data_IF_332865060599
#
_entry.id   IF_332865060599
#
_cell.length_a   1.000
_cell.length_b   1.000
_cell.length_c   1.000
_cell.angle_alpha   90.00
_cell.angle_beta   90.00
_cell.angle_gamma   90.00
#
_symmetry.space_group_name_H-M   'P 1'
#
loop_
_entity.id
_entity.type
_entity.pdbx_description
1 polymer ?
#
# COMPACT_ATOMS: atom_id res chain seq x y z
N UNK A 1 54.12 20.46 -53.62
CA UNK A 1 53.07 20.02 -54.61
C UNK A 1 51.86 18.98 -54.44
N UNK A 2 50.72 18.96 -54.40
CA UNK A 2 49.84 18.05 -54.06
C UNK A 2 50.44 16.76 -53.33
N UNK A 3 49.47 16.39 -52.03
CA UNK A 3 47.77 16.06 -51.75
C UNK A 3 47.80 14.49 -52.55
N UNK A 4 47.22 13.24 -52.04
CA UNK A 4 46.11 12.76 -52.46
C UNK A 4 46.71 11.58 -51.08
N UNK A 5 44.91 11.36 -50.09
CA UNK A 5 44.36 10.16 -49.47
C UNK A 5 44.31 9.22 -50.04
N UNK A 6 44.03 8.09 -49.13
CA UNK A 6 42.92 7.48 -48.22
C UNK A 6 43.88 6.53 -47.48
N UNK A 7 42.76 5.93 -46.41
CA UNK A 7 40.99 5.88 -46.01
C UNK A 7 41.20 6.31 -44.41
N UNK A 8 39.93 7.34 -44.03
CA UNK A 8 38.84 7.17 -43.08
C UNK A 8 39.42 5.85 -41.46
N UNK A 9 40.08 6.67 -40.82
CA UNK A 9 39.94 6.24 -39.59
C UNK A 9 38.87 6.45 -38.84
N UNK A 10 37.46 6.15 -38.76
CA UNK A 10 36.24 6.19 -38.23
C UNK A 10 36.97 6.27 -36.77
N UNK A 11 37.24 7.57 -36.03
CA UNK A 11 37.02 7.96 -34.81
C UNK A 11 35.64 7.07 -34.18
N UNK A 12 35.59 5.78 -33.69
CA UNK A 12 34.18 5.11 -32.78
C UNK A 12 34.49 5.88 -31.51
N UNK A 13 33.99 7.14 -31.22
CA UNK A 13 33.13 7.67 -30.21
C UNK A 13 32.62 6.12 -29.42
N UNK A 14 33.37 5.90 -28.36
CA UNK A 14 32.65 5.28 -27.23
C UNK A 14 32.23 6.02 -26.20
N UNK A 15 31.40 6.55 -25.95
CA UNK A 15 30.53 6.44 -25.17
C UNK A 15 30.03 5.79 -24.45
N UNK A 16 31.14 5.31 -24.10
CA UNK A 16 30.94 4.45 -22.20
C UNK A 16 30.05 5.44 -21.25
N UNK A 17 29.10 5.77 -21.25
CA UNK A 17 28.25 6.63 -20.45
C UNK A 17 28.35 4.78 -19.63
N UNK A 18 29.26 5.36 -18.29
CA UNK A 18 29.33 4.42 -17.26
C UNK A 18 28.37 5.04 -16.38
N UNK A 19 27.36 4.67 -16.84
CA UNK A 19 25.64 4.44 -15.76
C UNK A 19 26.53 3.91 -14.72
N UNK A 20 27.17 4.47 -13.41
CA UNK A 20 26.95 4.13 -12.36
C UNK A 20 25.49 3.61 -11.98
N UNK A 21 25.21 2.39 -11.14
CA UNK A 21 24.14 2.50 -10.67
C UNK A 21 23.39 3.60 -10.38
N UNK A 22 22.37 4.49 -10.79
CA UNK A 22 21.68 5.31 -10.06
C UNK A 22 21.13 4.82 -8.68
N UNK A 23 21.93 4.49 -7.71
CA UNK A 23 21.27 3.91 -6.38
C UNK A 23 20.61 5.26 -5.88
N UNK A 24 19.24 4.91 -6.53
CA UNK A 24 18.20 5.43 -6.05
C UNK A 24 18.21 6.28 -5.11
N UNK A 25 18.62 7.35 -4.44
CA UNK A 25 18.67 7.93 -3.14
C UNK A 25 17.41 8.13 -2.51
N UNK A 26 16.97 6.76 -1.96
CA UNK A 26 15.79 6.69 -1.46
C UNK A 26 15.34 8.06 -0.50
N UNK A 27 14.34 8.13 -1.48
CA UNK A 27 13.61 10.03 -0.74
C UNK A 27 12.03 9.75 -0.51
N UNK A 28 12.02 10.22 0.28
CA UNK A 28 10.35 10.19 0.56
C UNK A 28 9.57 10.98 -0.59
N UNK A 29 8.31 10.69 -0.51
CA UNK A 29 6.98 10.86 -1.47
C UNK A 29 7.33 12.44 -1.72
N UNK A 30 7.52 13.24 -3.03
CA UNK A 30 7.65 14.20 -3.41
C UNK A 30 6.79 15.18 -4.17
N UNK A 31 6.96 16.05 -4.75
CA UNK A 31 6.10 16.97 -5.83
C UNK A 31 6.07 16.56 -6.88
N UNK A 32 7.49 15.91 -7.37
CA UNK A 32 7.75 14.81 -8.37
C UNK A 32 6.24 13.93 -8.47
N UNK A 33 5.82 13.20 -7.29
CA UNK A 33 5.29 12.06 -7.23
C UNK A 33 3.52 12.55 -7.67
N UNK A 34 3.17 13.90 -6.83
CA UNK A 34 1.89 14.73 -7.35
C UNK A 34 1.69 15.22 -8.93
N UNK A 35 2.95 15.75 -9.20
CA UNK A 35 2.77 15.87 -10.70
C UNK A 35 1.98 14.33 -11.76
N UNK A 36 3.08 13.58 -11.10
CA UNK A 36 2.66 12.39 -11.91
C UNK A 36 1.64 11.58 -12.02
N UNK A 37 0.83 11.98 -11.00
CA UNK A 37 -0.44 11.75 -10.13
C UNK A 37 -1.70 12.45 -11.06
N UNK A 38 -1.06 13.52 -10.96
CA UNK A 38 -1.80 14.43 -12.17
C UNK A 38 -2.19 14.21 -13.39
N UNK A 39 -0.98 13.39 -13.57
CA UNK A 39 -0.77 13.50 -15.65
C UNK A 39 -1.10 11.79 -15.42
N UNK A 40 -0.96 10.87 -14.69
CA UNK A 40 -1.51 9.42 -14.44
C UNK A 40 -3.14 9.52 -14.90
N UNK A 41 -3.92 10.15 -13.72
CA UNK A 41 -5.41 9.97 -13.46
C UNK A 41 -5.82 11.77 -14.51
N UNK A 42 -5.18 12.01 -14.99
CA UNK A 42 -5.90 13.21 -16.26
C UNK A 42 -6.63 12.64 -17.08
N UNK A 43 -6.83 11.47 -17.54
CA UNK A 43 -7.86 11.11 -18.32
C UNK A 43 -8.79 10.70 -17.19
N UNK A 44 -10.15 11.30 -17.15
CA UNK A 44 -11.28 11.05 -16.84
C UNK A 44 -11.52 9.15 -16.60
N UNK A 45 -11.54 8.69 -15.45
CA UNK A 45 -11.89 7.56 -15.17
C UNK A 45 -13.40 7.19 -15.63
N UNK A 46 -13.55 6.35 -16.85
CA UNK A 46 -14.73 5.66 -17.32
C UNK A 46 -15.67 4.48 -15.93
N UNK A 47 -14.72 3.76 -14.91
CA UNK A 47 -15.00 3.24 -14.32
C UNK A 47 -14.85 3.46 -12.90
N UNK A 48 -16.05 2.56 -11.83
CA UNK A 48 -15.74 3.15 -10.46
C UNK A 48 -14.33 2.66 -9.26
N UNK A 49 -13.61 1.48 -10.50
CA UNK A 49 -12.61 1.92 -9.47
C UNK A 49 -10.88 2.49 -9.57
N UNK A 50 -11.00 2.45 -10.84
CA UNK A 50 -10.07 3.44 -11.22
C UNK A 50 -10.54 5.44 -11.04
N UNK A 51 -12.09 5.05 -10.53
CA UNK A 51 -12.28 6.83 -10.19
C UNK A 51 -11.98 6.69 -8.71
N UNK A 52 -12.16 5.57 -7.82
CA UNK A 52 -11.85 6.04 -6.42
C UNK A 52 -10.36 6.01 -6.33
N UNK A 53 -9.28 5.28 -7.23
CA UNK A 53 -7.89 5.32 -6.93
C UNK A 53 -7.46 7.21 -7.29
N UNK A 54 -8.08 7.31 -8.02
CA UNK A 54 -7.86 8.89 -8.84
C UNK A 54 -7.91 9.91 -7.09
N UNK A 55 -9.54 9.45 -7.09
CA UNK A 55 -9.80 10.78 -5.94
C UNK A 55 -9.15 10.34 -4.25
N UNK A 56 -8.50 9.67 -4.28
CA UNK A 56 -7.93 8.95 -3.13
C UNK A 56 -6.34 9.43 -3.24
N UNK A 57 -5.27 9.28 -4.16
CA UNK A 57 -4.08 9.18 -4.63
C UNK A 57 -4.25 10.85 -4.39
N UNK A 58 -5.20 11.71 -5.03
CA UNK A 58 -5.26 13.11 -4.76
C UNK A 58 -5.15 14.01 -3.21
N UNK A 59 -6.22 13.09 -2.74
CA UNK A 59 -6.71 13.22 -1.19
C UNK A 59 -5.41 12.84 -0.43
N UNK A 60 -4.35 11.90 -0.72
CA UNK A 60 -3.38 11.53 -0.08
C UNK A 60 -2.40 12.69 -0.35
N UNK A 61 -2.15 12.69 -1.35
CA UNK A 61 -0.83 13.76 -1.81
C UNK A 61 -1.76 15.08 -1.98
N UNK A 62 -2.68 15.54 -1.53
CA UNK A 62 -2.74 16.82 -1.11
C UNK A 62 -2.71 17.87 -2.75
N UNK A 63 -3.32 17.35 -3.67
CA UNK A 63 -3.08 17.55 -5.51
C UNK A 63 -4.47 18.29 -4.93
N UNK A 64 -4.48 19.24 -5.90
CA UNK A 64 -5.98 20.31 -6.06
C UNK A 64 -6.66 19.58 -7.38
N UNK A 65 -7.75 19.30 -7.52
CA UNK A 65 -8.70 18.29 -8.26
C UNK A 65 -9.49 19.50 -8.61
N UNK A 66 -9.69 19.04 -10.25
CA UNK A 66 -10.79 19.86 -11.21
C UNK A 66 -12.30 19.41 -10.72
N UNK A 67 -12.72 20.71 -10.08
CA UNK A 67 -14.21 20.50 -9.98
C UNK A 67 -15.47 19.60 -10.55
N UNK A 68 -14.84 19.38 -11.75
CA UNK A 68 -15.57 18.73 -12.76
C UNK A 68 -15.23 17.35 -12.83
N UNK A 69 -13.95 16.85 -12.20
CA UNK A 69 -14.07 15.78 -11.62
C UNK A 69 -14.75 14.79 -10.46
N UNK A 70 -14.69 16.03 -9.45
CA UNK A 70 -15.50 15.56 -8.11
C UNK A 70 -16.70 15.80 -8.95
N UNK A 71 -17.46 16.26 -9.08
CA UNK A 71 -19.04 16.63 -9.85
C UNK A 71 -19.27 14.99 -10.48
N UNK A 72 -18.39 14.91 -11.78
CA UNK A 72 -18.77 13.89 -11.96
C UNK A 72 -18.74 12.57 -11.38
N UNK A 73 -17.41 12.13 -10.17
CA UNK A 73 -17.39 11.25 -9.44
C UNK A 73 -18.47 11.03 -8.80
N UNK A 74 -19.28 12.16 -7.60
CA UNK A 74 -20.18 11.98 -7.12
C UNK A 74 -21.45 11.94 -7.97
N UNK A 75 -21.75 11.72 -9.09
CA UNK A 75 -22.93 11.71 -10.30
C UNK A 75 -22.51 10.33 -10.14
N UNK A 76 -21.66 9.54 -10.25
CA UNK A 76 -21.66 8.46 -10.55
C UNK A 76 -21.68 7.57 -9.32
N UNK A 77 -20.96 7.55 -8.42
CA UNK A 77 -21.64 7.44 -7.37
C UNK A 77 -22.88 7.11 -6.61
N UNK A 78 -23.47 8.38 -6.63
CA UNK A 78 -25.22 8.73 -6.09
C UNK A 78 -25.87 7.80 -7.30
N UNK A 79 -24.80 7.51 -8.30
CA UNK A 79 -26.36 6.93 -9.70
C UNK A 79 -25.98 4.88 -9.10
N UNK A 80 -25.07 4.58 -8.44
CA UNK A 80 -24.51 3.41 -8.19
C UNK A 80 -25.16 3.03 -6.86
N UNK A 81 -24.55 4.17 -6.01
CA UNK A 81 -25.68 3.29 -4.48
C UNK A 81 -27.07 3.36 -4.47
N UNK A 82 -27.88 4.12 -5.57
CA UNK A 82 -29.68 4.25 -5.79
C UNK A 82 -29.51 3.11 -6.87
N UNK A 83 -28.93 2.44 -7.41
CA UNK A 83 -29.66 1.24 -8.42
C UNK A 83 -29.51 -0.19 -7.16
N UNK A 84 -30.62 -0.40 -7.40
CA UNK A 84 -30.87 -1.63 -6.48
C UNK A 84 -30.61 -2.88 -7.14
N UNK A 85 -29.90 -3.10 -8.16
CA UNK A 85 -29.25 -4.32 -8.74
C UNK A 85 -27.31 -3.90 -8.98
N UNK A 86 -27.40 -3.09 -8.27
CA UNK A 86 -26.18 -2.87 -8.22
C UNK A 86 -24.90 -4.14 -7.56
N UNK A 87 -24.04 -4.71 -8.12
CA UNK A 87 -22.99 -5.72 -7.10
C UNK A 87 -22.33 -4.82 -5.89
N UNK A 88 -21.96 -6.35 -5.29
CA UNK A 88 -21.20 -5.54 -3.87
C UNK A 88 -19.40 -4.97 -4.20
N UNK A 89 -19.15 -5.23 -5.07
CA UNK A 89 -18.01 -4.40 -5.65
C UNK A 89 -18.21 -3.06 -6.24
N UNK A 90 -19.14 -2.70 -6.59
CA UNK A 90 -19.43 -1.25 -7.16
C UNK A 90 -20.40 -0.49 -5.76
N UNK A 91 -20.82 -1.14 -4.83
CA UNK A 91 -21.28 -0.43 -3.68
C UNK A 91 -20.37 -0.29 -3.17
N UNK A 92 -19.40 -1.19 -2.95
CA UNK A 92 -18.42 -0.50 -2.15
C UNK A 92 -17.21 0.70 -2.30
N UNK A 93 -16.84 0.40 -3.92
CA UNK A 93 -16.45 1.48 -4.72
C UNK A 93 -17.23 3.20 -4.64
N UNK A 94 -18.65 2.94 -4.72
CA UNK A 94 -19.41 3.81 -4.76
C UNK A 94 -19.57 4.87 -3.43
N UNK A 95 -19.79 3.38 -2.36
CA UNK A 95 -19.53 4.66 -0.56
C UNK A 95 -18.16 5.04 -0.28
N UNK A 96 -16.81 4.60 -1.21
CA UNK A 96 -15.67 5.13 -1.22
C UNK A 96 -15.52 6.03 -1.78
N UNK A 97 -16.46 6.26 -2.95
CA UNK A 97 -15.95 7.57 -3.75
C UNK A 97 -16.76 8.93 -2.88
N UNK A 98 -18.03 8.61 -2.15
CA UNK A 98 -18.75 9.30 -2.01
C UNK A 98 -18.08 9.78 -0.24
N UNK A 99 -17.50 8.95 0.48
CA UNK A 99 -16.71 9.35 1.72
C UNK A 99 -15.68 10.25 1.04
N UNK A 100 -14.63 9.87 0.25
CA UNK A 100 -13.50 10.32 -0.21
C UNK A 100 -13.78 12.48 -0.22
N UNK A 101 -14.83 12.56 -1.25
CA UNK A 101 -15.30 13.13 -1.59
C UNK A 101 -16.76 14.18 -0.72
N UNK A 102 -17.05 13.61 0.19
CA UNK A 102 -18.28 14.25 1.04
C UNK A 102 -19.75 14.38 -0.12
N UNK A 103 -19.98 13.65 -0.73
CA UNK A 103 -20.96 13.53 -1.94
C UNK A 103 -22.20 13.49 -1.17
N UNK A 104 -23.08 15.20 -2.12
CA UNK A 104 -24.70 14.39 -1.14
C UNK A 104 -25.30 13.82 -1.75
N UNK A 105 -25.66 12.44 -1.02
CA UNK A 105 -26.56 11.19 -0.65
C UNK A 105 -27.06 11.02 0.07
N UNK A 106 -28.55 10.61 -0.66
CA UNK A 106 -29.67 10.70 0.94
C UNK A 106 -29.52 9.54 1.62
N UNK A 107 -29.80 9.74 3.01
CA UNK A 107 -29.51 8.78 4.27
C UNK A 107 -30.30 7.62 3.88
N UNK A 108 -31.45 7.39 3.18
CA UNK A 108 -31.92 6.42 2.83
C UNK A 108 -31.27 5.72 1.86
N UNK A 109 -30.42 5.70 1.18
CA UNK A 109 -30.10 5.32 0.23
C UNK A 109 -28.62 4.27 1.38
N UNK A 110 -28.24 4.87 2.11
CA UNK A 110 -27.23 4.58 2.63
C UNK A 110 -27.84 2.81 3.67
N UNK A 111 -28.68 3.27 4.18
CA UNK A 111 -29.35 2.33 5.07
C UNK A 111 -29.75 0.85 3.84
N UNK A 112 -30.76 1.44 2.63
CA UNK A 112 -30.67 0.31 1.50
C UNK A 112 -29.58 -0.55 1.52
N UNK A 113 -28.20 0.53 1.43
CA UNK A 113 -26.87 -0.33 1.01
C UNK A 113 -26.89 -0.63 2.28
N UNK A 114 -26.57 -0.89 3.21
CA UNK A 114 -25.95 -1.79 4.26
C UNK A 114 -26.85 -2.34 4.40
N UNK A 115 -27.95 -2.91 3.98
CA UNK A 115 -29.23 -3.98 4.51
C UNK A 115 -28.70 -5.16 2.57
N UNK A 116 -28.41 -4.49 1.74
CA UNK A 116 -27.76 -5.28 0.89
C UNK A 116 -26.40 -5.75 1.27
N UNK A 117 -25.19 -4.77 1.46
CA UNK A 117 -24.56 -5.67 1.32
C UNK A 117 -24.26 -6.66 2.61
N UNK A 118 -25.00 -6.60 4.17
CA UNK A 118 -25.46 -7.16 5.11
C UNK A 118 -26.27 -8.75 4.31
N UNK A 119 -26.82 -8.47 3.41
CA UNK A 119 -27.39 -9.86 2.68
C UNK A 119 -26.25 -10.36 1.83
N UNK A 120 -25.61 -9.96 1.01
CA UNK A 120 -24.63 -10.94 0.48
C UNK A 120 -23.58 -11.58 1.68
N UNK A 121 -23.25 -11.02 2.41
CA UNK A 121 -22.20 -11.31 3.76
C UNK A 121 -22.91 -12.54 4.05
N UNK A 122 -23.87 -12.93 4.12
CA UNK A 122 -25.16 -14.30 4.81
C UNK A 122 -24.77 -15.22 3.53
N UNK A 123 -24.66 -15.14 2.54
CA UNK A 123 -24.97 -16.45 1.54
C UNK A 123 -23.91 -16.91 0.91
N UNK A 124 -22.66 -15.61 1.07
CA UNK A 124 -21.54 -15.78 0.17
C UNK A 124 -20.47 -16.93 0.89
N UNK A 125 -19.52 -17.88 -0.33
CA UNK A 125 -18.29 -18.52 0.26
C UNK A 125 -16.86 -17.57 -0.39
N UNK A 126 -17.11 -16.86 -0.85
CA UNK A 126 -16.57 -16.14 -1.50
C UNK A 126 -15.92 -14.53 -0.96
N UNK A 127 -14.30 -14.85 -0.63
CA UNK A 127 -13.24 -13.49 -0.17
C UNK A 127 -13.56 -12.11 -0.78
N UNK A 128 -14.41 -11.85 -2.16
CA UNK A 128 -13.91 -10.83 -2.78
C UNK A 128 -15.17 -10.24 -2.28
N UNK A 129 -16.29 -11.29 -2.06
CA UNK A 129 -17.93 -10.30 -1.87
C UNK A 129 -17.51 -10.13 -0.09
N UNK A 130 -17.36 -11.27 0.83
CA UNK A 130 -16.82 -10.96 1.77
C UNK A 130 -16.24 -9.42 2.24
N UNK A 131 -14.86 -9.44 1.10
CA UNK A 131 -13.74 -8.05 1.22
C UNK A 131 -15.07 -6.70 0.86
N UNK A 132 -15.72 -6.58 -0.42
CA UNK A 132 -16.77 -5.85 -0.60
C UNK A 132 -17.58 -5.28 -0.20
N UNK A 133 -18.11 -6.16 0.85
CA UNK A 133 -19.45 -6.20 1.50
C UNK A 133 -18.84 -5.63 2.75
N UNK A 134 -17.95 -5.95 3.33
CA UNK A 134 -17.58 -5.27 4.90
C UNK A 134 -17.53 -4.37 4.91
N UNK A 135 -15.97 -4.13 3.98
CA UNK A 135 -15.63 -2.66 3.60
C UNK A 135 -16.60 -1.34 3.04
N UNK A 136 -17.35 -2.03 2.18
CA UNK A 136 -18.53 -1.17 2.20
C UNK A 136 -19.08 -0.94 3.22
N UNK A 137 -19.63 -1.65 4.13
CA UNK A 137 -19.89 -1.63 5.86
C UNK A 137 -19.49 -0.74 6.75
N UNK A 138 -18.12 -0.97 6.69
CA UNK A 138 -17.02 -0.27 7.07
C UNK A 138 -16.78 1.34 6.56
N UNK A 139 -17.27 1.92 5.45
CA UNK A 139 -16.84 3.01 4.82
C UNK A 139 -18.28 3.57 5.55
N UNK A 140 -19.28 3.06 5.30
CA UNK A 140 -20.33 3.59 5.62
C UNK A 140 -19.99 4.05 7.22
N UNK A 141 -19.75 3.35 8.15
CA UNK A 141 -19.56 3.78 9.42
C UNK A 141 -18.38 4.66 9.93
N UNK A 142 -17.46 4.53 9.01
CA UNK A 142 -16.54 5.93 8.88
C UNK A 142 -17.42 7.52 8.74
N UNK A 143 -17.99 7.32 7.88
CA UNK A 143 -18.91 8.36 7.23
C UNK A 143 -20.00 8.82 8.26
N UNK A 144 -20.32 8.32 9.68
CA UNK A 144 -21.03 8.34 10.66
C UNK A 144 -22.23 7.32 10.35
N UNK A 145 -22.48 6.72 9.57
CA UNK A 145 -23.63 6.14 10.03
C UNK A 145 -24.15 5.03 10.34
N UNK A 146 -24.92 4.70 10.99
CA UNK A 146 -24.91 3.96 12.61
C UNK A 146 -25.25 2.53 11.51
N UNK A 147 -23.99 1.84 11.42
CA UNK A 147 -23.88 0.40 11.26
C UNK A 147 -22.97 -0.98 12.27
N UNK A 148 -23.85 -1.81 12.09
CA UNK A 148 -23.35 -3.05 13.11
C UNK A 148 -23.40 -4.39 12.32
N UNK A 149 -22.04 -5.06 12.48
CA UNK A 149 -22.33 -6.54 11.71
C UNK A 149 -22.67 -7.50 12.97
N UNK A 150 -24.16 -7.61 13.03
CA UNK A 150 -24.71 -8.64 14.40
C UNK A 150 -23.68 -9.85 14.26
N UNK A 151 -23.26 -10.78 13.41
CA UNK A 151 -22.89 -11.71 13.06
C UNK A 151 -21.28 -11.86 12.28
N UNK A 152 -21.19 -11.06 13.75
CA UNK A 152 -19.33 -10.63 12.81
C UNK A 152 -18.61 -12.31 13.82
N UNK A 153 -18.73 -12.69 14.25
CA UNK A 153 -17.95 -13.90 14.71
C UNK A 153 -17.93 -14.82 13.59
N UNK A 154 -19.43 -15.66 13.16
CA UNK A 154 -19.82 -16.11 12.38
C UNK A 154 -18.91 -15.70 10.95
N UNK A 155 -19.14 -14.45 10.51
CA UNK A 155 -18.06 -13.88 9.40
C UNK A 155 -16.77 -14.14 9.47
N UNK A 156 -16.16 -13.84 10.64
CA UNK A 156 -14.55 -13.99 11.17
C UNK A 156 -14.60 -15.17 10.73
N UNK A 157 -15.46 -16.51 10.83
CA UNK A 157 -14.32 -17.57 11.18
C UNK A 157 -14.85 -17.60 9.53
N UNK A 158 -15.67 -17.56 9.22
CA UNK A 158 -15.76 -17.84 7.38
C UNK A 158 -15.09 -17.26 6.80
N UNK A 159 -13.97 -16.42 6.96
CA UNK A 159 -13.41 -15.30 6.43
C UNK A 159 -11.59 -16.07 6.29
N UNK A 160 -11.88 -16.68 7.62
CA UNK A 160 -10.79 -17.60 8.46
C UNK A 160 -10.47 -18.87 7.69
N UNK A 161 -11.77 -19.68 7.19
CA UNK A 161 -11.70 -21.03 6.93
C UNK A 161 -10.84 -21.01 5.85
N UNK A 162 -10.94 -19.73 4.77
CA UNK A 162 -10.18 -19.56 3.47
C UNK A 162 -8.66 -19.49 3.72
N UNK A 163 -8.10 -19.62 4.70
CA UNK A 163 -6.31 -19.42 5.01
C UNK A 163 -6.53 -20.73 5.44
N UNK A 164 -5.04 -20.73 4.47
CA UNK A 164 -3.85 -21.72 4.18
C UNK A 164 -2.66 -21.90 5.38
N UNK A 165 -1.77 -22.63 5.75
CA UNK A 165 -1.01 -23.31 6.47
C UNK A 165 -0.22 -22.43 6.62
N UNK A 166 0.58 -21.67 5.39
CA UNK A 166 1.39 -20.47 4.95
C UNK A 166 1.37 -19.39 4.86
N UNK A 167 -0.23 -19.13 5.38
CA UNK A 167 -0.34 -17.80 5.94
C UNK A 167 -1.10 -16.94 4.36
N UNK A 168 -1.09 -17.71 3.05
CA UNK A 168 -1.61 -17.36 2.26
C UNK A 168 -3.30 -18.03 2.12
N UNK A 169 -3.90 -16.90 1.61
CA UNK A 169 -5.17 -17.10 1.55
C UNK A 169 -6.40 -17.84 0.10
N UNK A 170 -7.20 -18.62 0.29
CA UNK A 170 -7.87 -18.83 -0.98
C UNK A 170 -8.86 -17.94 -1.58
N UNK A 171 -9.83 -18.06 -2.70
CA UNK A 171 -10.48 -17.04 -2.97
C UNK A 171 -11.99 -17.36 -2.48
N UNK A 172 -11.97 -18.72 -3.18
CA UNK A 172 -13.39 -18.93 -2.17
C UNK A 172 -13.02 -20.42 -1.41
N UNK A 173 -14.06 -21.47 -1.09
CA UNK A 173 -14.28 -23.00 -0.65
C UNK A 173 -13.79 -23.42 -1.74
N UNK A 174 -13.78 -23.47 -2.80
CA UNK A 174 -13.93 -24.59 -3.78
C UNK A 174 -12.22 -24.36 -4.43
N UNK A 175 -12.00 -23.32 -4.74
CA UNK A 175 -10.55 -22.92 -5.29
C UNK A 175 -9.37 -23.64 -4.75
N UNK A 176 -8.79 -24.64 -5.36
CA UNK A 176 -7.25 -25.14 -4.45
C UNK A 176 -6.12 -24.36 -4.69
N UNK A 177 -6.55 -23.13 -4.98
CA UNK A 177 -5.22 -22.07 -4.97
C UNK A 177 -5.62 -21.18 -4.06
N UNK A 178 -4.14 -20.63 -3.66
CA UNK A 178 -4.32 -19.75 -2.13
C UNK A 178 -3.36 -18.94 -3.01
N UNK A 179 -3.54 -17.73 -2.42
CA UNK A 179 -2.55 -16.32 -3.15
C UNK A 179 -2.12 -15.71 -2.12
N UNK A 180 -0.69 -14.57 -2.04
CA UNK A 180 -0.73 -13.57 -1.05
C UNK A 180 -1.19 -12.50 -1.41
N UNK A 181 -1.54 -11.94 -2.31
CA UNK A 181 -2.61 -10.82 -2.81
C UNK A 181 -4.03 -11.45 -1.89
N UNK A 182 -4.49 -12.14 -1.82
CA UNK A 182 -5.94 -12.93 -1.38
C UNK A 182 -5.65 -12.54 0.29
N UNK A 183 -4.34 -12.91 0.78
CA UNK A 183 -3.65 -12.76 2.08
C UNK A 183 -4.29 -11.68 2.84
N UNK A 184 -3.73 -10.32 2.26
CA UNK A 184 -4.15 -8.90 1.93
C UNK A 184 -5.49 -8.74 1.99
N UNK A 185 -5.99 -8.82 1.10
CA UNK A 185 -7.66 -8.63 1.02
C UNK A 185 -8.35 -9.47 2.21
N UNK A 186 -8.25 -10.79 2.41
CA UNK A 186 -8.40 -11.35 3.94
C UNK A 186 -8.17 -10.92 5.16
N UNK A 187 -7.11 -10.01 5.15
CA UNK A 187 -6.65 -9.66 6.90
C UNK A 187 -7.72 -8.16 6.83
N UNK A 188 -7.53 -7.20 5.35
CA UNK A 188 -8.13 -6.15 5.68
C UNK A 188 -10.02 -6.53 5.82
N UNK A 189 -10.71 -7.34 5.28
CA UNK A 189 -12.19 -8.04 5.81
C UNK A 189 -11.78 -7.97 7.14
N UNK A 190 -10.89 -8.67 7.40
CA UNK A 190 -11.03 -9.55 8.71
C UNK A 190 -10.72 -8.14 9.85
N UNK A 191 -10.20 -7.32 9.40
CA UNK A 191 -10.13 -5.83 10.54
C UNK A 191 -11.37 -5.06 10.22
N UNK A 192 -12.32 -5.74 9.17
CA UNK A 192 -13.36 -4.64 8.85
C UNK A 192 -14.46 -5.11 9.88
N UNK A 193 -14.43 -6.37 10.08
CA UNK A 193 -14.95 -7.59 11.07
C UNK A 193 -15.17 -7.08 12.32
N UNK A 194 -14.10 -7.24 12.54
CA UNK A 194 -13.16 -6.68 13.86
C UNK A 194 -14.29 -5.23 14.16
N UNK A 195 -13.88 -4.47 13.60
CA UNK A 195 -14.50 -2.97 13.89
C UNK A 195 -15.63 -2.08 13.20
N UNK A 196 -16.86 -4.02 12.61
CA UNK A 196 -18.17 -3.37 12.81
C UNK A 196 -19.08 -4.38 13.92
N UNK A 197 -18.26 -4.90 15.00
CA UNK A 197 -18.80 -6.02 15.66
C UNK A 197 -19.11 -4.92 16.73
N UNK A 198 -20.28 -5.30 17.64
CA UNK A 198 -20.46 -5.24 18.82
C UNK A 198 -19.91 -5.42 19.93
N UNK A 199 -19.61 -7.06 19.78
CA UNK A 199 -18.98 -7.86 20.50
C UNK A 199 -17.53 -7.87 20.61
N UNK A 200 -16.73 -8.47 21.65
CA UNK A 200 -15.44 -8.67 21.12
C UNK A 200 -15.44 -10.04 20.47
N UNK A 201 -14.79 -9.80 19.34
CA UNK A 201 -14.30 -11.20 18.57
C UNK A 201 -13.46 -11.95 19.38
N UNK A 202 -13.35 -13.06 19.14
CA UNK A 202 -13.34 -14.23 20.16
C UNK A 202 -11.49 -14.17 20.10
N UNK A 203 -10.42 -13.87 21.12
CA UNK A 203 -8.87 -13.76 21.16
C UNK A 203 -8.19 -14.04 21.17
N UNK A 204 -8.34 -15.64 20.84
CA UNK A 204 -7.67 -16.83 20.25
C UNK A 204 -8.15 -16.72 19.01
N UNK A 205 -8.94 -16.69 18.53
CA UNK A 205 -8.98 -16.46 16.53
C UNK A 205 -8.09 -15.01 15.94
N UNK A 206 -8.19 -14.71 17.27
CA UNK A 206 -6.98 -13.25 16.85
C UNK A 206 -5.65 -13.58 16.66
N UNK A 207 -5.72 -14.42 17.74
CA UNK A 207 -3.99 -15.09 17.74
C UNK A 207 -3.62 -16.10 16.38
N UNK A 208 -4.86 -16.63 16.11
CA UNK A 208 -4.33 -17.25 14.93
C UNK A 208 -4.13 -16.85 13.62
N UNK A 209 -4.73 -15.77 13.08
CA UNK A 209 -4.70 -15.10 12.45
C UNK A 209 -2.86 -14.17 12.60
N UNK A 210 -2.91 -13.54 14.03
CA UNK A 210 -1.38 -13.42 14.14
C UNK A 210 -0.38 -13.94 13.53
N UNK A 211 -0.60 -15.54 13.72
CA UNK A 211 0.06 -16.48 13.42
C UNK A 211 0.52 -16.47 11.72
N UNK A 212 -0.59 -16.63 11.60
CA UNK A 212 -0.64 -16.66 9.96
C UNK A 212 -0.23 -15.27 9.60
N UNK A 213 0.10 -14.42 10.18
CA UNK A 213 0.63 -13.07 9.15
C UNK A 213 2.31 -13.26 9.51
N UNK A 214 2.64 -14.02 10.50
CA UNK A 214 3.89 -14.23 10.70
C UNK A 214 4.25 -15.20 9.96
N UNK A 215 3.43 -16.29 9.32
CA UNK A 215 4.21 -17.25 8.03
C UNK A 215 3.99 -16.38 6.80
N UNK A 216 3.03 -15.92 6.63
CA UNK A 216 3.42 -15.29 5.46
C UNK A 216 4.55 -14.04 5.11
N UNK A 217 4.92 -13.84 6.03
CA UNK A 217 6.09 -12.68 6.16
C UNK A 217 7.13 -13.60 6.28
N UNK A 218 6.98 -14.96 6.15
CA UNK A 218 8.68 -15.87 6.22
C UNK A 218 8.11 -16.02 4.41
N UNK A 219 7.35 -16.17 3.58
CA UNK A 219 7.45 -15.89 2.16
C UNK A 219 7.95 -14.89 1.51
N UNK A 220 8.21 -13.78 2.35
CA UNK A 220 8.71 -12.53 1.38
C UNK A 220 10.01 -12.67 0.71
N UNK A 221 10.65 -12.12 -0.35
CA UNK A 221 11.14 -11.88 -0.85
C UNK A 221 12.02 -11.28 -0.59
N UNK A 222 13.30 -10.78 -0.97
CA UNK A 222 14.33 -9.77 -0.53
C UNK A 222 15.55 -9.74 -1.37
N UNK A 223 15.96 -8.20 -1.36
CA UNK A 223 17.02 -8.05 -1.93
C UNK A 223 18.35 -8.07 -1.51
N UNK A 224 19.83 -8.18 -1.98
CA UNK A 224 21.03 -7.91 -1.23
C UNK A 224 20.85 -6.42 -0.05
N UNK A 225 20.27 -5.62 -0.78
CA UNK A 225 20.39 -4.44 -0.49
C UNK A 225 19.19 -3.64 0.77
N UNK A 226 18.60 -4.88 1.20
CA UNK A 226 17.65 -4.95 2.13
C UNK A 226 16.08 -4.48 1.79
N UNK A 227 15.81 -4.40 0.97
CA UNK A 227 14.18 -4.22 0.07
C UNK A 227 13.94 -5.44 0.14
N UNK A 228 12.55 -5.47 0.76
CA UNK A 228 11.75 -6.29 0.44
C UNK A 228 10.33 -6.25 -0.13
N UNK A 229 10.03 -7.57 -1.04
CA UNK A 229 8.86 -7.03 -1.35
C UNK A 229 8.11 -8.80 -1.31
N UNK A 230 6.89 -9.02 -1.91
CA UNK A 230 5.72 -10.27 -1.84
C UNK A 230 5.72 -10.32 -3.66
N UNK A 231 5.87 -10.79 -4.48
CA UNK A 231 5.46 -11.20 -5.24
C UNK A 231 5.08 -13.08 -5.69
N UNK A 232 3.58 -12.87 -6.68
CA UNK A 232 3.27 -13.74 -6.92
C UNK A 232 3.00 -14.06 -8.26
N UNK A 233 3.60 -15.22 -8.83
CA UNK A 233 4.21 -15.53 -10.40
C UNK A 233 2.76 -15.75 -10.86
N UNK A 234 1.54 -16.73 -10.39
CA UNK A 234 0.08 -16.46 -11.02
C UNK A 234 -0.50 -16.85 -10.02
N UNK A 235 -2.21 -16.50 -10.17
CA UNK A 235 -3.20 -16.82 -9.67
C UNK A 235 -3.72 -17.41 -10.52
N UNK A 236 -4.82 -18.71 -10.80
CA UNK A 236 -5.37 -19.28 -11.28
C UNK A 236 -5.77 -19.02 -13.17
N UNK A 237 -4.64 -19.06 -13.53
CA UNK A 237 -4.47 -18.63 -14.89
C UNK A 237 -5.21 -17.35 -15.36
N UNK A 238 -5.28 -16.77 -14.57
CA UNK A 238 -6.78 -15.25 -15.22
C UNK A 238 -6.56 -13.63 -14.99
N UNK A 239 -4.59 -13.42 -14.08
CA UNK A 239 -4.54 -12.01 -13.94
C UNK A 239 -3.23 -12.77 -13.64
N UNK A 240 -1.84 -12.13 -13.86
CA UNK A 240 -0.99 -11.61 -13.33
C UNK A 240 -0.69 -10.84 -12.44
N UNK A 241 -0.55 -10.56 -10.87
CA UNK A 241 -0.99 -9.55 -9.60
C UNK A 241 0.86 -9.06 -9.47
N UNK A 242 1.45 -8.22 -10.39
CA UNK A 242 3.01 -7.94 -9.84
C UNK A 242 3.39 -7.54 -8.71
N UNK A 243 4.46 -7.52 -8.22
CA UNK A 243 4.67 -7.15 -6.78
C UNK A 243 4.19 -5.83 -6.15
N UNK A 244 4.09 -4.90 -6.79
CA UNK A 244 3.52 -3.30 -6.21
C UNK A 244 2.19 -4.00 -5.86
N UNK A 245 1.55 -4.66 -6.93
CA UNK A 245 -0.15 -4.85 -6.18
C UNK A 245 -0.21 -5.62 -4.99
N UNK A 246 0.52 -6.78 -5.35
CA UNK A 246 0.58 -8.08 -4.38
C UNK A 246 1.37 -7.54 -2.52
N UNK A 247 2.36 -6.75 -3.25
CA UNK A 247 2.82 -5.99 -1.82
C UNK A 247 1.94 -5.10 -1.22
N UNK A 248 1.45 -4.30 -2.06
CA UNK A 248 0.51 -3.15 -1.68
C UNK A 248 -0.71 -3.68 -0.84
N UNK A 249 -1.40 -5.11 -1.54
CA UNK A 249 -2.91 -5.51 -0.88
C UNK A 249 -2.46 -6.20 0.64
N UNK A 250 -0.84 -6.90 0.78
CA UNK A 250 -0.44 -7.32 2.47
C UNK A 250 -0.37 -5.83 3.29
N UNK A 251 0.62 -5.03 2.83
CA UNK A 251 0.44 -3.80 3.71
C UNK A 251 -0.47 -3.42 3.70
N UNK A 252 -2.28 -3.14 3.31
CA UNK A 252 -3.29 -2.46 3.47
C UNK A 252 -3.93 -3.55 4.71
N UNK A 253 -3.88 -4.60 4.28
CA UNK A 253 -4.72 -6.12 5.09
C UNK A 253 -4.00 -5.83 6.48
N UNK A 254 -2.22 -6.03 6.58
CA UNK A 254 -2.08 -5.97 7.78
C UNK A 254 -1.75 -4.69 8.78
N UNK A 255 -1.59 -3.77 7.96
CA UNK A 255 -1.60 -2.42 8.69
C UNK A 255 -3.31 -1.83 9.16
N UNK A 256 -4.66 -2.51 8.36
CA UNK A 256 -5.93 -2.08 9.08
C UNK A 256 -6.22 -2.96 9.94
N UNK A 257 -5.50 -4.51 9.81
CA UNK A 257 -5.73 -5.44 10.68
C UNK A 257 -4.76 -4.97 12.55
N UNK A 258 -3.75 -4.64 12.22
CA UNK A 258 -2.85 -4.02 13.65
C UNK A 258 -3.84 -3.12 14.25
N UNK A 259 -4.59 -2.34 13.06
CA UNK A 259 -5.18 -0.92 14.13
C UNK A 259 -6.13 -1.61 15.18
N UNK A 260 -7.21 -2.53 14.62
CA UNK A 260 -8.13 -2.87 15.09
C UNK A 260 -7.95 -3.74 16.23
N UNK A 261 -6.70 -4.68 16.50
CA UNK A 261 -6.25 -5.98 17.25
C UNK A 261 -5.65 -5.07 18.59
N UNK A 262 -6.07 -5.78 19.34
CA UNK A 262 -5.26 -5.12 20.62
C UNK A 262 -3.59 -5.78 20.89
N UNK A 263 -2.70 -5.08 21.36
CA UNK A 263 -1.14 -6.09 21.54
C UNK A 263 -0.21 -5.37 20.12
N UNK A 264 1.03 -6.32 19.68
CA UNK A 264 1.53 -5.96 18.51
C UNK A 264 1.57 -7.12 17.68
N UNK A 265 1.52 -6.77 16.48
CA UNK A 265 1.69 -7.82 15.09
C UNK A 265 3.31 -8.49 15.92
N UNK A 266 3.62 -9.59 15.77
CA UNK A 266 5.61 -10.36 15.83
C UNK A 266 6.23 -10.15 14.18
N UNK A 267 5.86 -9.17 13.83
CA UNK A 267 6.31 -8.67 11.78
C UNK A 267 7.50 -8.17 12.51
N UNK A 268 8.63 -8.97 12.11
CA UNK A 268 10.14 -7.98 12.36
C UNK A 268 10.55 -6.65 11.74
N UNK A 269 10.98 -5.71 12.42
CA UNK A 269 11.17 -4.24 11.83
C UNK A 269 11.27 -4.22 10.65
N UNK A 270 12.62 -4.21 9.96
CA UNK A 270 13.50 -4.88 8.73
C UNK A 270 12.79 -4.99 7.79
N UNK A 271 11.36 -6.02 7.93
CA UNK A 271 10.71 -6.42 6.94
C UNK A 271 9.70 -5.52 6.59
N UNK A 272 9.23 -4.52 7.49
CA UNK A 272 8.34 -3.21 7.46
C UNK A 272 9.42 -2.13 6.50
N UNK A 273 10.54 -1.87 7.20
CA UNK A 273 11.18 -1.22 6.46
C UNK A 273 11.62 -1.47 4.99
N UNK A 274 11.74 -2.93 4.91
CA UNK A 274 12.12 -3.26 3.69
C UNK A 274 11.02 -3.28 2.30
N UNK A 275 9.65 -3.17 2.82
CA UNK A 275 8.58 -2.70 2.28
C UNK A 275 8.94 -1.51 1.83
N UNK A 276 8.78 -0.27 2.62
CA UNK A 276 8.63 1.03 2.55
C UNK A 276 10.15 1.13 1.77
N UNK A 277 11.14 0.78 1.74
CA UNK A 277 12.29 0.63 0.70
C UNK A 277 12.14 0.28 -0.46
N UNK A 278 11.17 -0.92 -0.94
CA UNK A 278 10.39 -1.62 -2.00
C UNK A 278 9.79 -0.22 -2.48
N UNK A 279 9.08 0.13 -2.20
CA UNK A 279 7.85 1.16 -2.66
C UNK A 279 8.74 2.49 -2.94
N UNK A 280 9.40 2.86 -2.16
CA UNK A 280 10.02 4.28 -2.54
C UNK A 280 11.29 3.97 -3.49
N UNK A 281 11.98 2.64 -3.91
CA UNK A 281 12.71 2.20 -4.80
C UNK A 281 11.90 2.34 -6.65
N UNK A 282 10.61 1.87 -5.91
CA UNK A 282 9.93 2.02 -7.59
C UNK A 282 10.31 3.82 -8.00
N UNK A 283 10.05 5.10 -7.29
CA UNK A 283 10.51 6.00 -7.72
C UNK A 283 8.93 6.62 -8.43
N UNK A 284 9.28 7.16 -9.68
CA UNK A 284 8.46 7.57 -9.96
C UNK A 284 7.17 6.42 -10.62
N UNK A 285 5.83 6.10 -10.42
CA UNK A 285 5.11 5.06 -11.11
C UNK A 285 5.12 5.54 -12.98
N UNK A 286 4.73 3.94 -13.41
CA UNK A 286 4.52 3.87 -14.71
C UNK A 286 3.40 4.05 -14.96
N UNK A 287 1.99 3.66 -13.67
CA UNK A 287 0.50 3.20 -14.50
C UNK A 287 -0.16 3.67 -13.65
N UNK A 288 -1.51 4.17 -13.66
CA UNK A 288 -2.20 4.65 -12.38
C UNK A 288 -2.17 3.87 -11.48
N UNK A 289 -2.65 2.57 -11.70
CA UNK A 289 -2.48 1.67 -10.56
C UNK A 289 -1.56 1.56 -10.24
N UNK A 290 0.15 1.55 -10.31
CA UNK A 290 1.16 1.28 -9.59
C UNK A 290 1.35 2.64 -8.79
N UNK A 291 0.94 3.81 -9.47
CA UNK A 291 0.52 5.01 -8.81
C UNK A 291 -0.14 4.72 -7.62
N UNK A 292 -1.21 4.53 -7.33
CA UNK A 292 -1.89 4.48 -6.22
C UNK A 292 -1.61 3.05 -5.05
N UNK A 293 -1.48 2.13 -5.42
CA UNK A 293 -1.00 1.15 -5.26
C UNK A 293 0.26 1.76 -4.05
N UNK A 294 1.55 2.24 -4.46
CA UNK A 294 2.71 2.65 -3.86
C UNK A 294 2.63 3.86 -3.32
N UNK A 295 1.61 5.02 -3.88
CA UNK A 295 1.45 6.19 -2.68
C UNK A 295 0.20 5.56 -1.33
N UNK A 296 -0.62 4.41 -1.26
CA UNK A 296 -1.37 4.12 -0.45
C UNK A 296 -0.79 3.17 0.24
N UNK A 297 0.32 2.55 -0.07
CA UNK A 297 1.28 1.50 0.58
C UNK A 297 2.15 2.43 1.39
N UNK A 298 2.70 3.44 1.05
CA UNK A 298 3.42 4.42 1.44
C UNK A 298 2.85 5.23 2.81
N UNK A 299 1.76 5.52 2.44
CA UNK A 299 0.98 6.46 3.30
C UNK A 299 0.32 5.83 4.54
N UNK A 300 -0.29 4.63 4.10
CA UNK A 300 -0.50 3.61 5.29
C UNK A 300 0.91 2.99 6.42
N UNK A 301 2.19 3.32 5.51
CA UNK A 301 3.36 3.06 6.70
C UNK A 301 4.21 4.25 7.18
N UNK A 302 3.67 5.12 6.68
CA UNK A 302 3.99 6.39 7.59
C UNK A 302 3.29 6.38 8.90
N UNK A 303 2.16 6.10 9.14
CA UNK A 303 1.90 6.60 10.49
C UNK A 303 0.92 4.85 10.54
N UNK A 304 1.83 4.11 11.27
CA UNK A 304 0.95 2.74 11.48
C UNK A 304 1.15 1.83 13.02
N UNK A 305 0.90 0.95 13.50
CA UNK A 305 0.96 0.40 14.86
C UNK A 305 2.41 -0.84 14.77
N UNK A 306 2.70 -1.24 13.59
CA UNK A 306 3.60 -2.34 13.68
C UNK A 306 4.77 -1.79 13.91
N UNK A 307 5.89 -0.87 12.59
CA UNK A 307 7.27 -0.25 12.81
C UNK A 307 6.68 0.82 11.75
N UNK A 308 6.70 2.53 12.11
CA UNK A 308 7.15 3.31 11.70
C UNK A 308 8.74 3.45 10.50
N UNK A 309 9.03 3.18 9.32
CA UNK A 309 9.89 3.43 8.74
C UNK A 309 10.57 4.76 8.20
N UNK A 310 11.74 5.56 8.75
CA UNK A 310 12.56 6.61 8.77
C UNK A 310 12.97 6.66 7.65
N UNK A 311 13.35 7.33 7.20
CA UNK A 311 14.52 8.15 6.12
C UNK A 311 15.58 9.14 6.83
N UNK A 312 16.89 8.52 6.70
CA UNK A 312 17.79 9.96 7.30
C UNK A 312 18.02 10.23 5.91
N UNK A 313 18.34 11.56 5.77
CA UNK A 313 18.88 12.32 4.68
C UNK A 313 19.92 12.62 5.08
N UNK A 314 21.17 12.94 4.22
CA UNK A 314 22.31 13.52 4.80
C UNK A 314 22.64 14.64 3.79
N UNK A 315 23.48 15.74 4.14
CA UNK A 315 23.65 17.04 3.45
C UNK A 315 24.58 16.45 2.07
N UNK A 316 24.21 16.45 0.41
CA UNK A 316 24.58 16.10 -0.77
C UNK A 316 26.33 16.49 -0.62
N UNK A 317 27.21 17.72 0.23
CA UNK A 317 27.98 18.21 0.31
C UNK A 317 28.41 18.86 1.67
N UNK A 318 29.63 17.88 2.18
CA UNK A 318 30.48 18.15 3.76
C UNK A 318 31.57 18.32 3.44
N UNK A 319 31.90 19.37 3.42
CA UNK A 319 33.49 19.95 2.89
C UNK A 319 34.29 19.38 3.85
N UNK A 320 34.37 19.37 5.24
CA UNK A 320 34.79 19.19 6.33
C UNK A 320 33.94 18.98 7.34
N UNK A 321 34.35 17.61 7.88
CA UNK A 321 33.25 17.56 9.25
C UNK A 321 34.78 16.56 10.50
N UNK A 322 35.17 17.57 11.22
CA UNK A 322 36.09 17.97 12.55
C UNK A 322 34.97 16.98 14.21
N UNK A 323 35.54 16.39 14.94
CA UNK A 323 34.66 16.29 16.65
C UNK A 323 34.04 17.31 16.99
N UNK A 324 34.33 18.12 16.44
CA UNK A 324 33.50 19.42 17.02
C UNK A 324 32.47 20.00 16.21
N UNK A 325 32.16 19.57 14.66
CA UNK A 325 31.37 20.35 14.02
C UNK A 325 29.78 19.42 14.34
N UNK A 326 29.11 19.83 13.77
CA UNK A 326 27.60 19.32 13.34
C UNK A 326 27.12 19.15 12.63
N UNK A 327 27.19 18.07 11.94
CA UNK A 327 26.51 17.68 10.68
C UNK A 327 24.35 17.82 10.80
N UNK A 328 24.36 18.59 9.79
CA UNK A 328 22.75 19.03 9.78
C UNK A 328 22.24 17.85 9.26
N UNK A 329 21.46 16.40 9.79
CA UNK A 329 20.35 15.47 8.78
C UNK A 329 19.04 16.06 9.11
N UNK A 330 18.40 15.35 8.39
CA UNK A 330 17.26 15.55 8.23
C UNK A 330 16.65 14.03 8.17
N UNK A 331 15.63 14.03 9.43
CA UNK A 331 15.09 12.71 9.13
C UNK A 331 13.23 12.60 8.73
N UNK A 332 12.82 12.20 8.18
CA UNK A 332 11.62 12.23 7.77
C UNK A 332 10.93 10.91 7.74
N UNK A 333 8.89 10.72 7.77
CA UNK A 333 8.63 9.53 7.59
C UNK A 333 8.57 9.20 5.76
N UNK A 334 8.07 8.47 5.39
CA UNK A 334 7.93 7.76 3.93
C UNK A 334 7.68 8.75 3.01
N UNK A 335 6.90 9.46 3.68
CA UNK A 335 5.66 10.71 2.99
C UNK A 335 6.37 11.78 3.14
N UNK A 336 7.47 12.12 3.85
CA UNK A 336 8.09 13.15 3.97
C UNK A 336 7.54 14.29 5.33
N UNK A 337 6.41 13.89 5.95
CA UNK A 337 6.64 14.43 7.38
C UNK A 337 7.46 14.72 8.28
N UNK A 338 7.01 15.17 9.14
CA UNK A 338 8.63 15.18 10.52
C UNK A 338 8.74 14.10 11.36
N UNK A 339 9.89 13.66 11.59
CA UNK A 339 9.99 12.03 12.39
C UNK A 339 9.49 12.84 13.89
N UNK A 340 9.10 12.02 14.78
CA UNK A 340 9.07 12.29 15.98
C UNK A 340 10.18 12.56 16.66
N UNK A 341 10.58 13.55 17.85
CA UNK A 341 12.18 13.43 18.16
C UNK A 341 12.79 12.22 18.77
N UNK A 342 13.76 13.05 18.15
CA UNK A 342 14.89 11.41 18.11
C UNK A 342 16.31 12.16 18.11
N UNK A 343 16.99 11.48 18.56
CA UNK A 343 18.96 11.92 18.83
C UNK A 343 19.21 10.86 17.63
N UNK A 344 20.08 11.46 16.86
CA UNK A 344 20.67 10.67 15.80
C UNK A 344 22.18 10.77 16.30
N UNK A 345 23.15 10.05 16.27
CA UNK A 345 24.42 9.69 17.01
C UNK A 345 25.25 9.05 15.66
N UNK A 346 26.20 10.09 15.31
CA UNK A 346 27.50 9.82 14.18
C UNK A 346 28.31 8.74 15.18
N UNK A 347 28.42 8.08 14.35
CA UNK A 347 29.09 6.73 15.02
C UNK A 347 30.66 6.72 14.58
N UNK A 348 30.54 6.70 12.91
CA UNK A 348 31.95 6.79 12.43
C UNK A 348 31.96 7.56 10.77
N UNK A 349 32.95 8.24 10.79
CA UNK A 349 33.46 8.69 8.84
C UNK A 349 34.32 8.09 8.70
N UNK A 350 33.93 7.38 7.21
CA UNK A 350 34.91 6.79 6.94
C UNK A 350 35.69 8.13 5.32
N UNK A 351 36.63 7.91 5.54
CA UNK A 351 37.30 9.02 4.41
C UNK A 351 37.80 8.23 3.03
N UNK A 352 37.41 9.22 2.13
CA UNK A 352 37.75 8.05 0.75
C UNK A 352 38.80 7.21 1.01
N UNK A 353 40.00 7.26 1.55
CA UNK A 353 41.31 6.72 1.50
C UNK A 353 41.28 5.32 2.54
N UNK A 354 40.02 5.38 3.51
CA UNK A 354 39.94 4.19 4.78
C UNK A 354 40.09 3.17 4.41
N UNK A 355 40.96 2.22 3.98
CA UNK A 355 40.80 0.76 4.16
C UNK A 355 39.88 0.17 5.41
N UNK A 356 39.13 -0.30 5.08
CA UNK A 356 37.84 -0.85 6.24
C UNK A 356 38.52 -2.16 7.05
N UNK A 357 39.02 -1.96 7.97
CA UNK A 357 39.30 -2.68 8.82
C UNK A 357 38.02 -3.48 9.44
N UNK A 358 37.70 -4.24 9.31
CA UNK A 358 36.23 -4.77 10.37
C UNK A 358 37.21 -5.41 11.09
N UNK A 359 36.52 -5.51 12.20
CA UNK A 359 37.15 -6.09 13.47
C UNK A 359 35.95 -6.72 13.56
N UNK A 360 36.00 -7.95 13.43
CA UNK A 360 34.95 -8.94 13.90
C UNK A 360 35.21 -8.96 15.63
N UNK A 361 33.50 -8.29 16.17
CA UNK A 361 33.49 -7.93 17.87
C UNK A 361 32.83 -9.78 18.11
N UNK A 362 33.73 -10.63 19.41
CA UNK A 362 33.21 -11.67 19.60
C UNK A 362 31.90 -11.58 20.53
#
# INVERSE_FOLDING_TARGET
MAWRLPPLAVLLLLVAAAVAPLSSAVRPVSDAHRSVAAELFAASPDDLETTYEAVRTFKMLGVQRDKGLDGKACKLAAHTLSSSSSPAKDLFQAVQIAGVLGCSVDAGVYDDVASRLKAVIKDTDSLLEFYYSVGGLLSLKEQGHSVVLSDADSTFHAIKALSQSDGRWRYDTNSAESSTFAAGIALEALAGVVSLSDAEVDPSMIGVVKNDIVKLFGTIKSYDDGTFYFDEKYVDGSEYKGPITTSASVVRGVTSFANVVSGKLNIPGEKILGLAKFFLGIGLPGSAKDCFNQIESLSLLENNRIFVPLILSLPSKVLSLTSKDQLKVEVTTVFGSAAPPLRVNLVQVLGSDSKIITTDSK
#
